data_IF_594456641177
#
_entry.id   IF_594456641177
#
_cell.length_a   1.000
_cell.length_b   1.000
_cell.length_c   1.000
_cell.angle_alpha   90.00
_cell.angle_beta   90.00
_cell.angle_gamma   90.00
#
_symmetry.space_group_name_H-M   'P 1'
#
loop_
_entity.id
_entity.type
_entity.pdbx_description
1 polymer ?
#
# COMPACT_ATOMS: atom_id res chain seq x y z
N UNK A 1 -42.18 25.38 -3.56
CA UNK A 1 -41.19 26.41 -3.37
C UNK A 1 -40.62 25.32 -2.63
N UNK A 2 -38.76 25.76 -3.65
CA UNK A 2 -38.27 26.89 -4.15
C UNK A 2 -37.23 27.25 -3.60
N UNK A 3 -36.61 26.26 -2.77
CA UNK A 3 -35.70 26.88 -1.75
C UNK A 3 -34.14 26.57 -1.46
N UNK A 4 -34.43 25.22 -2.67
CA UNK A 4 -32.67 24.39 -2.81
C UNK A 4 -32.92 23.71 -4.04
N UNK A 5 -31.70 23.76 -4.80
CA UNK A 5 -31.93 22.86 -6.15
C UNK A 5 -31.93 21.28 -5.79
N UNK A 6 -32.91 20.28 -6.24
CA UNK A 6 -33.30 19.52 -5.91
C UNK A 6 -32.01 18.18 -6.38
N UNK A 7 -31.26 18.87 -7.43
CA UNK A 7 -30.19 17.61 -7.75
C UNK A 7 -29.13 17.92 -6.60
N UNK A 8 -28.95 19.03 -5.89
CA UNK A 8 -27.88 19.28 -4.99
C UNK A 8 -28.11 18.79 -3.83
N UNK A 9 -29.34 19.32 -3.25
CA UNK A 9 -29.63 18.30 -1.77
C UNK A 9 -31.55 17.73 -2.11
N UNK A 10 -31.51 16.56 -2.78
CA UNK A 10 -32.40 15.55 -2.70
C UNK A 10 -33.31 15.76 -1.13
N UNK A 11 -34.38 15.29 -0.99
CA UNK A 11 -35.17 15.21 -0.06
C UNK A 11 -34.87 13.90 0.29
N UNK A 12 -34.50 14.11 2.15
CA UNK A 12 -34.55 12.85 2.81
C UNK A 12 -35.23 11.57 2.18
N UNK A 13 -36.17 11.13 2.25
CA UNK A 13 -37.44 10.36 1.32
C UNK A 13 -36.38 9.63 0.30
N UNK A 14 -36.45 10.37 -0.84
CA UNK A 14 -35.42 9.93 -1.67
C UNK A 14 -33.91 9.19 -1.42
N UNK A 15 -33.40 9.39 -0.59
CA UNK A 15 -32.14 8.82 -0.40
C UNK A 15 -32.28 7.67 0.55
N UNK A 16 -33.51 7.81 1.49
CA UNK A 16 -33.48 6.05 1.85
C UNK A 16 -34.43 5.20 0.78
N UNK A 17 -35.13 5.76 -0.54
CA UNK A 17 -35.37 5.11 -1.37
C UNK A 17 -34.72 4.60 -2.04
N UNK A 18 -33.23 5.28 -2.53
CA UNK A 18 -31.87 4.91 -3.45
C UNK A 18 -31.15 4.21 -2.35
N UNK A 19 -30.90 4.31 -1.33
CA UNK A 19 -30.20 3.15 -0.59
C UNK A 19 -31.11 1.97 -0.52
N UNK A 20 -32.32 2.26 -0.28
CA UNK A 20 -32.97 0.69 -0.42
C UNK A 20 -33.16 0.05 -2.01
N UNK A 21 -33.38 0.70 -3.09
CA UNK A 21 -33.09 0.62 -4.34
C UNK A 21 -31.53 -0.11 -4.66
N UNK A 22 -30.87 0.56 -3.99
CA UNK A 22 -29.16 0.25 -4.54
C UNK A 22 -29.07 -0.90 -3.70
N UNK A 23 -28.94 -1.31 -2.51
CA UNK A 23 -28.99 -2.93 -2.00
C UNK A 23 -29.75 -3.68 -2.19
N UNK A 24 -30.89 -3.39 -2.40
CA UNK A 24 -31.86 -4.10 -2.69
C UNK A 24 -32.38 -4.50 -4.26
N UNK A 25 -32.25 -4.10 -5.33
CA UNK A 25 -32.18 -4.38 -6.30
C UNK A 25 -30.82 -4.27 -7.71
N UNK A 26 -30.44 -3.15 -7.08
CA UNK A 26 -29.12 -3.49 -8.15
C UNK A 26 -27.72 -4.26 -7.75
N UNK A 27 -27.85 -4.95 -6.45
CA UNK A 27 -27.03 -5.76 -6.04
C UNK A 27 -24.98 -5.05 -5.43
N UNK A 28 -25.49 -3.96 -4.86
CA UNK A 28 -24.51 -2.65 -4.78
C UNK A 28 -23.75 -3.46 -3.36
N UNK A 29 -24.24 -4.14 -2.96
CA UNK A 29 -23.18 -5.12 -2.10
C UNK A 29 -21.66 -5.96 -2.79
N UNK A 30 -22.38 -6.18 -3.77
CA UNK A 30 -21.34 -6.98 -4.48
C UNK A 30 -20.60 -6.32 -5.07
N UNK A 31 -20.66 -4.53 -5.36
CA UNK A 31 -20.40 -3.62 -6.36
C UNK A 31 -18.62 -3.55 -5.36
N UNK A 32 -19.23 -3.35 -3.84
CA UNK A 32 -18.70 -2.98 -2.56
C UNK A 32 -17.70 -4.15 -2.50
N UNK A 33 -18.06 -4.94 -2.55
CA UNK A 33 -17.38 -6.32 -2.07
C UNK A 33 -16.39 -6.61 -3.02
N UNK A 34 -16.53 -6.50 -4.86
CA UNK A 34 -15.44 -6.16 -5.54
C UNK A 34 -14.34 -5.41 -5.45
N UNK A 35 -14.71 -4.16 -4.91
CA UNK A 35 -14.20 -3.36 -4.52
C UNK A 35 -12.81 -3.28 -3.47
N UNK A 36 -13.37 -3.92 -2.23
CA UNK A 36 -12.74 -4.00 -1.58
C UNK A 36 -11.68 -4.98 -1.74
N UNK A 37 -11.98 -6.76 -2.44
CA UNK A 37 -11.39 -7.34 -2.68
C UNK A 37 -10.35 -6.88 -3.52
N UNK A 38 -10.55 -6.14 -4.72
CA UNK A 38 -9.39 -5.73 -5.74
C UNK A 38 -8.64 -4.85 -4.55
N UNK A 39 -8.77 -4.21 -3.82
CA UNK A 39 -7.71 -3.32 -2.86
C UNK A 39 -7.24 -4.22 -2.27
N UNK A 40 -7.38 -5.06 -2.04
CA UNK A 40 -7.04 -6.02 -0.46
C UNK A 40 -5.75 -7.04 -1.54
N UNK A 41 -6.24 -7.62 -2.74
CA UNK A 41 -5.68 -8.14 -3.55
C UNK A 41 -4.20 -7.68 -4.16
N UNK A 42 -4.56 -6.42 -4.22
CA UNK A 42 -3.47 -5.52 -4.42
C UNK A 42 -2.53 -5.27 -3.18
N UNK A 43 -2.90 -4.64 -2.43
CA UNK A 43 -2.35 -4.44 -1.43
C UNK A 43 -1.51 -6.05 -0.87
N UNK A 44 -2.35 -7.28 -1.02
CA UNK A 44 -1.61 -8.43 -0.64
C UNK A 44 -0.03 -8.78 -1.42
N UNK A 45 -0.55 -8.04 -2.78
CA UNK A 45 1.09 -8.76 -4.09
C UNK A 45 1.94 -7.62 -3.49
N UNK A 46 1.50 -6.03 -3.30
CA UNK A 46 2.60 -5.44 -2.72
C UNK A 46 3.18 -5.36 -1.55
N UNK A 47 2.81 -5.92 -0.87
CA UNK A 47 3.70 -6.35 0.47
C UNK A 47 4.28 -8.14 0.23
N UNK A 48 3.60 -8.84 -0.50
CA UNK A 48 5.28 -10.12 -1.21
C UNK A 48 6.25 -9.39 -1.53
N UNK A 49 6.49 -8.09 -2.57
CA UNK A 49 7.33 -7.39 -2.16
C UNK A 49 8.20 -6.30 -1.66
N UNK A 50 7.25 -5.48 -1.03
CA UNK A 50 7.25 -4.78 -0.66
C UNK A 50 8.02 -4.86 1.19
N UNK A 51 7.80 -6.02 1.96
CA UNK A 51 8.35 -6.34 2.88
C UNK A 51 10.18 -6.94 2.91
N UNK A 52 9.81 -7.48 1.91
CA UNK A 52 11.56 -8.33 1.67
C UNK A 52 12.39 -6.92 1.61
N UNK A 53 11.89 -6.13 0.24
CA UNK A 53 12.81 -4.47 0.23
C UNK A 53 12.83 -3.96 0.90
N UNK A 54 11.72 -3.43 1.60
CA UNK A 54 11.61 -2.53 2.84
C UNK A 54 12.79 -3.14 3.95
N UNK A 55 12.74 -4.29 4.38
CA UNK A 55 13.31 -4.62 5.59
C UNK A 55 15.06 -4.96 4.62
N UNK A 56 15.58 -5.26 3.82
CA UNK A 56 16.85 -4.66 3.39
C UNK A 56 17.56 -3.71 3.15
N UNK A 57 16.40 -3.16 2.86
CA UNK A 57 16.91 -1.07 2.67
C UNK A 57 17.36 -0.67 4.40
N UNK A 58 16.35 -1.25 5.15
CA UNK A 58 16.27 -1.05 6.91
C UNK A 58 17.65 -1.53 7.08
N UNK A 59 18.07 -2.83 7.05
CA UNK A 59 18.71 -3.46 7.87
C UNK A 59 20.16 -3.86 7.13
N UNK A 60 20.20 -3.20 6.21
CA UNK A 60 21.87 -3.04 5.07
C UNK A 60 22.02 -1.65 4.58
N UNK A 61 22.81 -0.69 5.18
CA UNK A 61 22.93 0.68 5.02
C UNK A 61 23.38 0.65 3.41
N UNK A 62 24.08 -0.20 3.10
CA UNK A 62 24.38 -0.43 1.41
C UNK A 62 23.04 -0.46 0.63
N UNK A 63 22.05 -1.02 0.56
CA UNK A 63 20.90 -1.67 -0.12
C UNK A 63 20.14 -0.11 -0.09
N UNK A 64 20.05 0.39 1.08
CA UNK A 64 19.37 1.05 1.85
C UNK A 64 20.20 3.03 0.26
N UNK A 65 21.59 2.99 0.44
CA UNK A 65 22.23 3.72 -0.07
C UNK A 65 21.76 3.97 -1.78
N UNK A 66 21.84 2.73 -1.90
CA UNK A 66 21.52 2.51 -3.38
C UNK A 66 19.93 2.67 -3.87
N UNK A 67 18.69 2.07 -3.30
CA UNK A 67 17.82 1.92 -3.60
C UNK A 67 16.99 3.26 -2.93
N UNK A 68 17.37 3.92 -1.92
CA UNK A 68 16.78 5.30 -1.14
C UNK A 68 16.57 6.32 -2.34
N UNK A 69 17.17 6.42 -3.00
CA UNK A 69 17.11 7.83 -4.25
C UNK A 69 15.94 7.99 -5.13
N UNK A 70 15.87 5.91 -5.57
CA UNK A 70 14.83 5.58 -6.67
C UNK A 70 13.60 5.15 -6.01
N UNK A 71 13.70 4.63 -4.91
CA UNK A 71 12.23 4.30 -3.87
C UNK A 71 11.39 5.85 -3.77
N UNK A 72 12.19 6.95 -3.43
CA UNK A 72 12.03 8.13 -2.79
C UNK A 72 11.69 9.17 -3.85
N UNK A 73 12.60 8.87 -5.21
CA UNK A 73 11.61 9.74 -6.32
C UNK A 73 10.34 9.11 -6.78
N UNK A 74 10.00 7.52 -6.84
CA UNK A 74 8.74 7.46 -7.52
C UNK A 74 7.65 7.23 -6.50
N UNK A 75 8.03 7.60 -5.27
CA UNK A 75 6.97 8.06 -4.05
C UNK A 75 5.89 9.53 -4.05
N UNK A 76 7.07 9.97 -5.05
CA UNK A 76 6.16 11.24 -5.51
C UNK A 76 5.32 11.11 -6.83
N UNK A 77 5.41 10.28 -7.52
CA UNK A 77 4.82 10.06 -8.85
C UNK A 77 3.55 9.73 -8.47
N UNK A 78 2.05 10.50 -9.17
CA UNK A 78 1.34 9.84 -8.94
C UNK A 78 0.67 8.76 -9.80
N UNK A 79 0.29 7.53 -9.16
CA UNK A 79 -0.30 6.58 -9.80
C UNK A 79 -1.17 6.90 -10.85
N UNK A 80 -2.40 7.51 -10.68
CA UNK A 80 -3.12 7.82 -11.82
C UNK A 80 -2.43 8.52 -12.95
N UNK A 81 -1.34 8.90 -12.75
CA UNK A 81 -0.38 9.30 -14.40
C UNK A 81 -0.30 8.29 -15.22
N UNK A 82 -0.13 6.78 -14.21
CA UNK A 82 0.35 5.51 -15.25
C UNK A 82 -1.21 4.92 -15.76
N UNK A 83 -1.95 5.81 -15.59
CA UNK A 83 -3.51 5.37 -16.07
C UNK A 83 -3.27 4.89 -17.61
N UNK A 84 -3.34 5.99 -18.62
CA UNK A 84 -2.82 6.04 -20.00
C UNK A 84 -1.90 4.31 -20.20
N UNK A 85 -0.73 4.48 -20.15
CA UNK A 85 0.25 3.30 -20.26
C UNK A 85 -0.75 2.00 -19.14
N UNK A 86 -1.19 1.41 -18.78
CA UNK A 86 -1.33 0.40 -18.10
C UNK A 86 -2.62 0.03 -18.88
N UNK A 87 -3.59 0.99 -19.24
CA UNK A 87 -4.68 0.70 -20.45
C UNK A 87 -3.91 0.36 -21.66
N UNK A 88 -2.99 1.03 -22.21
CA UNK A 88 -2.25 0.49 -23.66
C UNK A 88 -1.80 -0.83 -23.47
N UNK A 89 -1.56 -1.57 -22.35
CA UNK A 89 -0.29 -2.83 -21.87
C UNK A 89 -1.53 -3.77 -21.47
N UNK A 90 -2.38 -3.31 -20.52
CA UNK A 90 -3.14 -4.20 -20.46
C UNK A 90 -4.58 -4.67 -20.70
N UNK A 91 -4.77 -3.16 -21.70
CA UNK A 91 -5.90 -3.33 -22.36
C UNK A 91 -6.93 -2.82 -21.32
N UNK A 92 -8.25 -2.79 -21.84
CA UNK A 92 -9.39 -2.40 -20.36
C UNK A 92 -9.63 -3.62 -19.95
N UNK A 93 -10.09 -3.49 -18.76
CA UNK A 93 -10.93 -4.39 -17.46
C UNK A 93 -9.95 -4.50 -15.99
N UNK A 94 -9.87 -5.69 -15.93
CA UNK A 94 -9.13 -5.66 -14.08
C UNK A 94 -8.28 -5.65 -14.22
N UNK A 95 -7.29 -5.94 -14.77
CA UNK A 95 -5.77 -5.66 -14.71
C UNK A 95 -5.13 -4.50 -14.46
N UNK A 96 -5.27 -3.80 -15.65
CA UNK A 96 -5.15 -2.16 -15.18
C UNK A 96 -5.30 -1.53 -13.58
N UNK A 97 -6.72 -2.01 -13.20
CA UNK A 97 -6.77 -0.98 -11.82
C UNK A 97 -6.15 -2.06 -10.88
N UNK A 98 -6.19 -3.35 -10.71
CA UNK A 98 -5.15 -3.69 -9.74
C UNK A 98 -3.99 -3.46 -9.43
N UNK A 99 -3.03 -3.13 -11.44
CA UNK A 99 -1.67 -2.40 -11.41
C UNK A 99 -1.38 -1.50 -10.75
N UNK A 100 -2.43 -0.69 -11.03
CA UNK A 100 -2.31 0.67 -10.64
C UNK A 100 -2.40 0.81 -9.05
N UNK A 101 -3.07 0.42 -8.54
CA UNK A 101 -3.34 -0.13 -7.02
C UNK A 101 -1.90 -0.65 -6.16
N UNK A 102 -1.17 -1.38 -7.04
CA UNK A 102 -0.23 -2.17 -6.52
C UNK A 102 0.88 -1.32 -6.62
N UNK A 103 1.16 -0.31 -7.93
CA UNK A 103 2.37 1.10 -7.97
C UNK A 103 1.76 1.94 -6.94
N UNK A 104 0.52 2.23 -6.63
CA UNK A 104 0.50 3.16 -5.88
C UNK A 104 0.47 3.16 -4.30
N UNK A 105 0.95 1.82 -4.34
CA UNK A 105 1.30 1.30 -2.45
C UNK A 105 2.64 0.85 -2.43
N UNK A 106 3.47 0.32 -3.44
CA UNK A 106 4.85 -0.77 -3.59
C UNK A 106 5.75 0.72 -2.76
N UNK A 107 5.94 2.02 -3.22
CA UNK A 107 6.78 2.62 -2.61
C UNK A 107 6.55 2.97 -1.59
N UNK A 108 5.61 3.28 -1.17
CA UNK A 108 5.06 3.88 -0.02
C UNK A 108 4.86 2.57 1.19
N UNK A 109 5.02 1.68 0.90
CA UNK A 109 4.92 -0.06 1.71
C UNK A 109 6.82 0.15 1.88
N UNK A 110 7.49 0.30 0.60
CA UNK A 110 9.07 0.10 0.98
C UNK A 110 9.79 0.84 1.68
N UNK A 111 9.22 2.05 1.54
CA UNK A 111 10.08 3.20 2.50
C UNK A 111 9.19 3.16 4.10
N UNK A 112 7.77 2.85 4.48
CA UNK A 112 7.29 2.52 5.56
C UNK A 112 8.10 1.63 6.18
N UNK A 113 8.36 0.09 5.89
CA UNK A 113 8.85 -0.60 6.41
C UNK A 113 10.37 -0.70 6.69
N UNK A 114 10.76 0.32 5.75
CA UNK A 114 12.33 0.56 6.05
C UNK A 114 12.58 1.36 6.94
N UNK A 115 11.98 2.59 6.73
CA UNK A 115 12.30 3.34 8.53
C UNK A 115 11.51 2.76 9.29
N UNK A 116 10.89 2.07 9.62
CA UNK A 116 10.53 1.30 10.94
C UNK A 116 11.58 0.17 11.04
N UNK A 117 12.20 -0.42 10.46
CA UNK A 117 13.67 -1.26 10.00
C UNK A 117 14.25 -0.70 11.12
N UNK A 118 14.45 0.87 10.73
CA UNK A 118 15.72 1.49 11.16
C UNK A 118 15.41 1.78 12.31
N UNK A 119 14.24 1.77 12.90
CA UNK A 119 13.71 2.45 14.33
C UNK A 119 14.07 1.40 15.51
N UNK A 120 14.34 -0.20 14.76
CA UNK A 120 15.22 -1.11 15.67
C UNK A 120 16.17 -0.49 16.95
N UNK A 121 15.75 -0.96 17.64
CA UNK A 121 16.47 0.27 18.92
C UNK A 121 18.11 -0.42 18.65
N UNK A 122 18.96 0.83 18.57
CA UNK A 122 20.39 0.55 18.39
C UNK A 122 21.21 -0.54 19.44
N UNK A 123 20.64 -0.17 20.85
CA UNK A 123 21.10 -1.12 21.80
C UNK A 123 20.91 -2.73 21.66
N UNK A 124 19.74 -3.37 20.70
CA UNK A 124 19.78 -4.51 20.47
C UNK A 124 21.06 -4.76 19.58
N UNK A 125 20.97 -4.08 18.62
CA UNK A 125 22.58 -3.92 17.70
C UNK A 125 23.25 -3.98 18.34
N UNK A 126 24.16 -3.04 19.29
CA UNK A 126 25.08 -3.17 19.93
C UNK A 126 25.46 -4.09 20.98
N UNK A 127 24.76 -4.84 21.69
CA UNK A 127 24.61 -5.85 22.51
C UNK A 127 25.05 -7.61 21.62
N UNK A 128 24.36 -7.66 20.26
CA UNK A 128 24.65 -8.36 19.37
C UNK A 128 26.15 -8.50 18.95
N UNK A 129 26.41 -7.15 18.55
CA UNK A 129 27.51 -6.81 18.03
C UNK A 129 28.59 -7.42 19.53
N UNK A 130 28.63 -7.12 20.51
CA UNK A 130 29.17 -6.97 21.62
C UNK A 130 29.31 -8.77 22.17
N UNK A 131 28.32 -9.20 21.95
CA UNK A 131 28.12 -10.72 21.88
C UNK A 131 29.10 -12.04 20.75
N UNK A 132 29.71 -10.85 19.99
CA UNK A 132 30.25 -11.61 18.83
C UNK A 132 29.42 -11.76 17.64
N UNK A 133 28.16 -11.50 17.41
CA UNK A 133 27.63 -11.70 16.10
C UNK A 133 27.73 -10.65 14.68
N UNK A 134 28.36 -11.67 14.00
CA UNK A 134 28.21 -11.07 12.21
C UNK A 134 27.14 -9.62 11.87
N UNK A 135 27.71 -9.20 11.28
CA UNK A 135 26.51 -8.38 10.44
C UNK A 135 25.39 -9.00 10.15
N UNK A 136 25.94 -9.59 9.11
CA UNK A 136 24.54 -11.04 8.85
C UNK A 136 23.80 -11.60 9.46
N UNK A 137 24.38 -12.08 11.02
CA UNK A 137 23.23 -12.71 12.07
C UNK A 137 23.30 -11.87 12.84
N UNK A 138 23.40 -10.36 12.92
CA UNK A 138 22.55 -9.39 13.48
C UNK A 138 21.50 -9.11 12.95
N UNK A 139 21.56 -8.77 11.24
CA UNK A 139 20.29 -8.69 10.62
C UNK A 139 19.20 -9.37 10.78
N UNK A 140 19.89 -10.69 10.84
CA UNK A 140 18.36 -11.89 10.16
C UNK A 140 18.08 -12.30 11.59
N UNK A 141 18.74 -12.12 12.56
CA UNK A 141 17.92 -12.79 13.79
C UNK A 141 18.19 -11.95 15.14
N UNK A 142 18.39 -10.72 14.80
CA UNK A 142 18.18 -9.68 16.11
C UNK A 142 17.52 -8.51 15.32
N UNK A 143 17.45 -8.05 14.17
CA UNK A 143 16.55 -6.86 13.73
C UNK A 143 15.02 -7.59 13.32
N UNK A 144 15.41 -8.41 12.45
CA UNK A 144 14.02 -9.00 11.82
C UNK A 144 12.74 -9.55 12.84
N UNK A 145 13.76 -10.49 14.08
CA UNK A 145 12.54 -10.64 15.03
C UNK A 145 11.80 -9.74 15.58
N UNK A 146 12.28 -8.50 15.67
CA UNK A 146 12.34 -6.80 16.88
C UNK A 146 11.30 -5.85 15.72
N UNK A 147 11.27 -6.47 14.57
CA UNK A 147 10.42 -5.69 13.27
C UNK A 147 9.29 -6.00 13.75
N UNK A 148 9.05 -7.68 13.62
CA UNK A 148 7.70 -8.29 13.88
C UNK A 148 6.97 -8.07 15.18
N UNK A 149 5.79 -7.64 14.58
CA UNK A 149 4.70 -6.99 15.83
C UNK A 149 4.56 -8.19 16.64
#
# INVERSE_FOLDING_TARGET
MGWVNAILVPPPEQVFRSIYTLFAEQGFATDVLISVLRVLTAFAMACVVAVPLGVAMGALPAIDAVLSPFVSAWRYLPAPSFIPILLMWFGTGEAPKLALLFLGVIFFLITLIADHTKEVRKELIETALTLGASQSTTVFRVMLPAVLP
#
